data_IF_414251053559
#
_entry.id   IF_414251053559
#
_cell.length_a   1.000
_cell.length_b   1.000
_cell.length_c   1.000
_cell.angle_alpha   90.00
_cell.angle_beta   90.00
_cell.angle_gamma   90.00
#
_symmetry.space_group_name_H-M   'P 1'
#
loop_
_entity.id
_entity.type
_entity.pdbx_description
1 polymer ?
#
# COMPACT_ATOMS: atom_id res chain seq x y z
N UNK A 1 -18.86 -8.43 -9.44
CA UNK A 1 -19.35 -9.43 -10.65
C UNK A 1 -20.69 -9.53 -10.94
N UNK A 2 -21.74 -10.00 -10.23
CA UNK A 2 -23.29 -9.82 -10.33
C UNK A 2 -24.05 -9.00 -11.05
N UNK A 3 -23.96 -7.34 -10.22
CA UNK A 3 -23.94 -6.60 -10.66
C UNK A 3 -23.84 -6.07 -11.97
N UNK A 4 -22.39 -6.41 -12.57
CA UNK A 4 -22.08 -6.47 -14.20
C UNK A 4 -22.99 -7.00 -14.71
N UNK A 5 -23.09 -8.33 -14.21
CA UNK A 5 -24.53 -9.13 -15.30
C UNK A 5 -25.99 -8.39 -15.67
N UNK A 6 -26.18 -7.77 -14.69
CA UNK A 6 -27.24 -7.36 -14.90
C UNK A 6 -27.38 -6.02 -15.70
N UNK A 7 -26.27 -5.35 -15.23
CA UNK A 7 -26.03 -4.38 -15.88
C UNK A 7 -25.29 -4.60 -17.59
N UNK A 8 -25.01 -5.90 -18.18
CA UNK A 8 -24.74 -5.83 -19.10
C UNK A 8 -26.05 -6.58 -20.31
N UNK A 9 -26.97 -7.45 -19.10
CA UNK A 9 -28.06 -7.45 -19.65
C UNK A 9 -29.43 -6.15 -19.91
N UNK A 10 -29.28 -5.04 -18.85
CA UNK A 10 -29.94 -4.00 -19.00
C UNK A 10 -29.69 -3.37 -20.25
N UNK A 11 -28.02 -3.17 -20.89
CA UNK A 11 -27.56 -2.67 -22.11
C UNK A 11 -27.77 -3.26 -23.32
N UNK A 12 -27.66 -4.80 -23.07
CA UNK A 12 -27.71 -5.92 -24.49
C UNK A 12 -28.71 -6.61 -24.72
N UNK A 13 -30.02 -6.38 -23.84
CA UNK A 13 -30.52 -7.43 -24.19
C UNK A 13 -30.50 -8.93 -23.84
N UNK A 14 -31.33 -9.95 -24.34
CA UNK A 14 -31.02 -11.11 -24.87
C UNK A 14 -29.21 -11.42 -25.41
N UNK A 15 -28.83 -10.59 -26.25
CA UNK A 15 -27.79 -10.82 -26.95
C UNK A 15 -26.53 -10.98 -25.67
N UNK A 16 -26.66 -10.54 -24.79
CA UNK A 16 -25.71 -10.74 -23.23
C UNK A 16 -25.35 -11.87 -23.26
N UNK A 17 -25.81 -13.42 -23.52
CA UNK A 17 -25.88 -14.50 -23.56
C UNK A 17 -24.32 -14.62 -24.69
N UNK A 18 -24.90 -14.15 -25.82
CA UNK A 18 -23.88 -14.43 -27.60
C UNK A 18 -22.80 -13.66 -27.39
N UNK A 19 -22.07 -12.15 -26.52
CA UNK A 19 -21.14 -11.78 -25.70
C UNK A 19 -20.47 -12.73 -24.89
N UNK A 20 -21.16 -13.60 -23.73
CA UNK A 20 -20.57 -14.34 -22.57
C UNK A 20 -19.61 -15.32 -23.72
N UNK A 21 -20.55 -15.86 -24.66
CA UNK A 21 -19.97 -16.83 -25.72
C UNK A 21 -18.90 -16.24 -26.39
N UNK A 22 -19.36 -15.08 -27.01
CA UNK A 22 -18.46 -14.94 -27.59
C UNK A 22 -16.59 -14.62 -26.83
N UNK A 23 -17.00 -14.06 -25.63
CA UNK A 23 -15.79 -13.78 -24.94
C UNK A 23 -15.34 -14.98 -24.08
N UNK A 24 -15.76 -16.15 -24.14
CA UNK A 24 -14.78 -17.14 -23.91
C UNK A 24 -13.67 -17.67 -24.32
N UNK A 25 -12.55 -18.16 -23.65
CA UNK A 25 -11.22 -18.04 -24.23
C UNK A 25 -10.70 -18.76 -25.40
N UNK A 26 -11.60 -19.76 -25.45
CA UNK A 26 -11.60 -20.79 -26.75
C UNK A 26 -11.94 -19.91 -28.05
N UNK A 27 -13.21 -18.68 -27.64
CA UNK A 27 -13.61 -18.41 -29.19
C UNK A 27 -12.47 -16.84 -29.41
N UNK A 28 -11.72 -16.59 -28.85
CA UNK A 28 -11.13 -15.39 -29.08
C UNK A 28 -9.31 -16.05 -29.64
N UNK A 29 -9.01 -15.72 -30.61
CA UNK A 29 -8.11 -15.31 -31.49
C UNK A 29 -6.93 -14.36 -30.83
N UNK A 30 -5.97 -15.06 -30.06
CA UNK A 30 -5.18 -13.95 -29.18
C UNK A 30 -3.64 -13.80 -30.19
N UNK A 31 -3.28 -12.37 -30.11
CA UNK A 31 -2.39 -12.01 -30.86
C UNK A 31 -0.66 -12.98 -31.02
N UNK A 32 -0.17 -13.02 -31.66
CA UNK A 32 1.64 -13.99 -32.01
C UNK A 32 2.11 -13.02 -31.13
N UNK A 33 2.11 -11.92 -30.91
CA UNK A 33 3.23 -10.84 -30.40
C UNK A 33 2.40 -11.31 -28.92
N UNK A 34 3.41 -11.55 -28.29
CA UNK A 34 3.75 -11.56 -26.58
C UNK A 34 2.30 -10.68 -25.71
N UNK A 35 3.55 -9.14 -26.13
CA UNK A 35 2.60 -7.46 -25.36
C UNK A 35 1.37 -8.03 -25.68
N UNK A 36 1.38 -7.83 -26.92
CA UNK A 36 -0.34 -7.24 -27.66
C UNK A 36 -1.27 -8.89 -27.01
N UNK A 37 -1.02 -10.21 -27.07
CA UNK A 37 -1.83 -11.18 -26.38
C UNK A 37 -1.21 -11.10 -24.39
N UNK A 38 -0.90 -10.94 -23.50
CA UNK A 38 -0.36 -10.26 -22.59
C UNK A 38 -1.72 -9.16 -22.28
N UNK A 39 -1.89 -8.13 -23.04
CA UNK A 39 -3.00 -6.91 -23.25
C UNK A 39 -4.28 -7.24 -23.17
N UNK A 40 -4.37 -8.00 -24.66
CA UNK A 40 -5.55 -8.50 -24.60
C UNK A 40 -5.90 -9.65 -23.53
N UNK A 41 -5.22 -10.72 -22.69
CA UNK A 41 -6.00 -11.20 -21.71
C UNK A 41 -6.07 -10.26 -20.39
N UNK A 42 -5.54 -9.74 -19.88
CA UNK A 42 -5.53 -8.46 -19.05
C UNK A 42 -6.30 -7.59 -19.01
N UNK A 43 -6.44 -7.04 -19.60
CA UNK A 43 -6.69 -5.47 -20.07
C UNK A 43 -6.12 -4.67 -19.66
N UNK A 44 -4.69 -4.64 -19.90
CA UNK A 44 -4.00 -3.76 -19.39
C UNK A 44 -3.28 -3.23 -20.33
N UNK A 45 -2.77 -1.62 -20.49
CA UNK A 45 -2.63 -0.76 -21.44
C UNK A 45 -0.55 -1.13 -21.72
N UNK A 46 -0.51 -0.90 -23.35
CA UNK A 46 0.56 -1.52 -23.55
C UNK A 46 2.05 -0.88 -23.27
N UNK A 47 2.20 0.04 -22.55
CA UNK A 47 3.65 0.39 -22.36
C UNK A 47 3.76 -0.42 -20.75
N UNK A 48 2.51 -0.55 -19.89
CA UNK A 48 2.48 -1.06 -18.76
C UNK A 48 2.80 -2.77 -19.02
N UNK A 49 2.41 -3.08 -19.84
CA UNK A 49 2.70 -4.63 -20.35
C UNK A 49 4.12 -4.76 -20.79
N UNK A 50 4.79 -4.29 -21.62
CA UNK A 50 6.01 -3.59 -22.12
C UNK A 50 7.03 -3.65 -21.19
N UNK A 51 6.74 -2.88 -20.02
CA UNK A 51 7.16 -2.94 -18.80
C UNK A 51 7.52 -4.34 -17.89
N UNK A 52 6.28 -4.67 -17.63
CA UNK A 52 6.04 -6.02 -17.20
C UNK A 52 6.17 -6.99 -17.61
N UNK A 53 6.76 -7.30 -18.52
CA UNK A 53 7.35 -8.17 -19.56
C UNK A 53 8.78 -8.27 -19.38
N UNK A 54 9.64 -6.75 -19.86
CA UNK A 54 10.71 -6.79 -19.20
C UNK A 54 11.48 -6.91 -18.32
N UNK A 55 10.80 -6.88 -17.18
CA UNK A 55 11.48 -6.75 -15.65
C UNK A 55 10.85 -7.89 -15.25
N UNK A 56 9.70 -9.17 -15.55
CA UNK A 56 9.48 -10.10 -14.73
C UNK A 56 9.16 -11.40 -15.92
N UNK A 57 9.22 -10.92 -17.00
CA UNK A 57 9.03 -12.01 -18.53
C UNK A 57 7.27 -11.99 -18.29
N UNK A 58 6.96 -13.17 -19.59
CA UNK A 58 5.71 -13.43 -20.27
C UNK A 58 4.70 -13.72 -19.07
N UNK A 59 5.33 -14.60 -18.53
CA UNK A 59 4.52 -15.66 -17.45
C UNK A 59 4.09 -14.68 -15.87
N UNK A 60 5.23 -14.27 -15.66
CA UNK A 60 4.63 -13.79 -14.77
C UNK A 60 3.58 -12.29 -14.59
N UNK A 61 4.12 -11.38 -16.00
CA UNK A 61 3.25 -10.17 -15.84
C UNK A 61 1.40 -11.10 -16.63
N UNK A 62 1.48 -11.96 -16.73
CA UNK A 62 -0.12 -12.60 -17.28
C UNK A 62 -0.07 -13.22 -15.95
N UNK A 63 0.31 -13.52 -15.10
CA UNK A 63 -0.10 -14.00 -13.58
C UNK A 63 -0.58 -12.54 -12.75
N UNK A 64 0.49 -11.46 -12.89
CA UNK A 64 -0.32 -10.45 -12.45
C UNK A 64 -1.41 -9.69 -12.83
N UNK A 65 -0.93 -10.07 -14.03
CA UNK A 65 -2.66 -9.53 -14.55
C UNK A 65 -3.98 -10.19 -14.43
N UNK A 66 -3.92 -11.21 -13.88
CA UNK A 66 -4.62 -12.16 -13.67
C UNK A 66 -5.20 -11.66 -12.12
N UNK A 67 -4.13 -11.79 -11.76
CA UNK A 67 -4.44 -11.19 -9.82
C UNK A 67 -4.74 -9.86 -10.10
N UNK A 68 -4.30 -8.93 -10.26
CA UNK A 68 -5.28 -7.30 -10.38
C UNK A 68 -6.65 -7.24 -10.82
N UNK A 69 -6.88 -8.07 -11.72
CA UNK A 69 -7.95 -8.88 -12.31
C UNK A 69 -8.85 -9.07 -11.47
N UNK A 70 -8.45 -9.92 -10.51
CA UNK A 70 -9.55 -10.69 -9.44
C UNK A 70 -10.03 -9.44 -8.09
N UNK A 71 -11.12 -9.64 -7.43
CA UNK A 71 -11.42 -8.67 -6.41
C UNK A 71 -10.16 -9.32 -5.13
N UNK A 72 -9.62 -7.83 -4.67
CA UNK A 72 -8.28 -8.36 -3.88
C UNK A 72 -9.47 -8.52 -2.30
N UNK A 73 -8.47 -9.19 -1.70
CA UNK A 73 -9.10 -9.06 0.16
C UNK A 73 -9.49 -8.14 0.69
N UNK A 74 -10.87 -8.22 1.56
CA UNK A 74 -10.74 -6.85 2.41
C UNK A 74 -10.07 -7.43 3.77
N UNK A 75 -8.62 -6.83 3.42
CA UNK A 75 -7.96 -6.69 4.84
C UNK A 75 -7.96 -6.05 6.04
N UNK A 76 -8.07 -5.75 7.11
CA UNK A 76 -8.12 -4.94 8.26
C UNK A 76 -7.27 -4.61 9.19
N UNK A 77 -6.98 -4.22 10.08
CA UNK A 77 -5.48 -3.76 10.64
C UNK A 77 -6.38 -3.43 11.97
N UNK A 78 -6.33 -3.85 12.73
CA UNK A 78 -6.59 -3.89 14.74
C UNK A 78 -5.74 -2.85 15.08
N UNK A 79 -7.02 -1.89 15.98
CA UNK A 79 -5.89 -0.53 16.50
C UNK A 79 -5.47 -1.15 17.57
N UNK A 80 -4.00 -1.54 17.83
CA UNK A 80 -3.64 -1.29 19.41
C UNK A 80 -3.58 -0.67 19.79
N UNK A 81 -3.94 0.74 19.87
CA UNK A 81 -3.83 1.32 20.74
C UNK A 81 -5.26 1.33 21.57
N UNK A 82 -6.35 0.64 21.19
CA UNK A 82 -7.28 0.25 21.81
C UNK A 82 -7.98 -1.08 22.18
N UNK A 83 -7.81 -2.25 21.54
CA UNK A 83 -7.22 -3.45 21.08
C UNK A 83 -6.31 -4.10 21.43
N UNK A 84 -5.91 -4.18 22.95
CA UNK A 84 -4.86 -4.89 23.47
C UNK A 84 -4.64 -6.32 23.48
N UNK A 85 -5.22 -6.79 23.37
CA UNK A 85 -5.65 -8.55 22.95
C UNK A 85 -5.43 -8.53 21.17
N UNK A 86 -5.35 -7.26 20.48
CA UNK A 86 -5.10 -7.25 19.22
C UNK A 86 -5.58 -7.65 18.19
N UNK A 87 -5.69 -8.72 17.36
CA UNK A 87 -6.47 -8.82 15.98
C UNK A 87 -7.72 -10.19 16.66
N UNK A 88 -6.96 -10.50 17.68
CA UNK A 88 -8.05 -11.58 18.45
C UNK A 88 -8.94 -11.01 19.07
N UNK A 89 -9.04 -10.08 19.57
CA UNK A 89 -9.86 -9.31 20.37
C UNK A 89 -11.05 -8.74 19.54
N UNK A 90 -10.49 -8.23 18.53
CA UNK A 90 -11.18 -7.62 17.36
C UNK A 90 -11.75 -8.63 16.92
N UNK A 91 -11.34 -9.69 16.22
CA UNK A 91 -12.20 -10.83 15.63
C UNK A 91 -13.25 -11.26 16.47
N UNK A 92 -13.20 -11.26 17.76
CA UNK A 92 -13.98 -11.50 18.56
C UNK A 92 -15.28 -10.63 19.32
N UNK A 93 -14.76 -9.33 18.92
CA UNK A 93 -15.95 -8.33 18.81
C UNK A 93 -17.00 -8.44 17.74
N UNK A 94 -16.40 -8.75 16.16
CA UNK A 94 -16.89 -8.98 15.02
C UNK A 94 -17.83 -9.94 14.60
N UNK A 95 -17.11 -11.16 15.80
CA UNK A 95 -18.18 -12.32 15.47
C UNK A 95 -19.54 -12.13 16.38
N UNK A 96 -19.67 -11.22 17.23
CA UNK A 96 -20.75 -10.73 17.95
C UNK A 96 -21.66 -10.00 16.79
N UNK A 97 -21.26 -9.31 16.11
CA UNK A 97 -22.14 -8.83 15.06
C UNK A 97 -22.00 -9.71 13.72
N UNK A 98 -21.56 -10.91 13.75
CA UNK A 98 -22.00 -12.12 12.65
C UNK A 98 -21.25 -11.73 11.42
N UNK A 99 -20.07 -11.53 11.84
CA UNK A 99 -19.40 -10.90 10.81
C UNK A 99 -17.33 -11.55 11.05
N UNK A 100 -17.51 -12.62 9.97
CA UNK A 100 -16.27 -13.79 10.26
C UNK A 100 -14.96 -13.12 9.71
N UNK A 101 -13.89 -13.69 10.54
CA UNK A 101 -12.43 -13.29 10.01
C UNK A 101 -11.76 -14.62 10.13
N UNK A 102 -10.61 -14.01 9.58
CA UNK A 102 -9.35 -15.23 9.57
C UNK A 102 -8.15 -14.39 9.84
N UNK A 103 -6.72 -15.06 9.73
CA UNK A 103 -5.79 -14.45 9.92
C UNK A 103 -5.23 -14.37 8.80
N UNK A 104 -4.51 -13.42 8.30
CA UNK A 104 -3.47 -13.27 7.05
C UNK A 104 -2.34 -13.51 7.18
N UNK A 105 -1.98 -13.90 5.85
CA UNK A 105 -0.54 -14.81 5.65
C UNK A 105 0.57 -14.23 6.33
N UNK A 106 0.83 -12.56 6.23
CA UNK A 106 2.05 -12.18 6.87
C UNK A 106 2.16 -11.75 8.37
N UNK A 107 1.38 -12.64 9.61
CA UNK A 107 1.24 -12.68 11.05
C UNK A 107 2.71 -12.01 11.02
N UNK A 108 3.78 -12.10 11.00
CA UNK A 108 4.83 -11.92 11.57
C UNK A 108 5.17 -9.79 11.20
N UNK A 109 4.94 -9.61 9.92
CA UNK A 109 5.49 -8.35 9.53
C UNK A 109 4.11 -8.00 9.31
N UNK A 110 2.68 -8.50 9.98
CA UNK A 110 1.50 -7.25 10.14
C UNK A 110 1.09 -7.93 11.19
N UNK A 111 1.17 -7.87 12.45
CA UNK A 111 0.34 -8.92 13.67
C UNK A 111 -0.84 -8.19 13.65
N UNK A 112 -1.31 -7.20 13.40
CA UNK A 112 -2.78 -6.80 13.82
C UNK A 112 -3.55 -6.69 12.87
N UNK A 113 -2.71 -7.70 11.48
CA UNK A 113 -3.80 -8.01 10.43
C UNK A 113 -4.72 -8.93 10.26
N UNK A 114 -6.02 -8.77 10.11
CA UNK A 114 -7.25 -10.03 9.61
C UNK A 114 -7.69 -9.94 8.30
N UNK A 115 -8.27 -10.63 7.98
CA UNK A 115 -9.22 -10.60 6.59
C UNK A 115 -10.57 -10.97 7.04
N UNK A 116 -11.76 -10.43 6.18
CA UNK A 116 -12.86 -10.69 6.11
C UNK A 116 -12.87 -11.38 4.42
N UNK A 117 -13.11 -12.74 5.25
CA UNK A 117 -13.44 -13.78 3.91
C UNK A 117 -14.42 -13.76 3.43
N UNK A 118 -15.92 -13.22 3.74
CA UNK A 118 -16.93 -13.00 3.08
C UNK A 118 -17.30 -11.81 2.61
N UNK A 119 -16.09 -10.68 2.45
CA UNK A 119 -15.92 -9.34 2.10
C UNK A 119 -16.92 -8.60 3.15
N UNK A 120 -17.06 -7.32 2.87
CA UNK A 120 -18.07 -6.41 3.80
C UNK A 120 -19.15 -6.81 4.38
N UNK A 121 -19.61 -6.61 5.34
CA UNK A 121 -21.18 -7.35 5.77
C UNK A 121 -22.06 -6.33 4.70
N UNK A 122 -23.12 -6.82 4.72
CA UNK A 122 -24.17 -6.84 3.29
C UNK A 122 -24.99 -5.67 3.46
N UNK A 123 -25.31 -5.26 4.91
CA UNK A 123 -26.21 -4.31 5.99
C UNK A 123 -24.93 -2.48 6.35
N UNK A 124 -25.41 -2.01 5.53
CA UNK A 124 -24.40 -0.70 5.98
C UNK A 124 -22.83 -0.88 5.60
N UNK A 125 -22.12 -1.87 5.32
CA UNK A 125 -20.74 -2.17 4.81
C UNK A 125 -20.02 -2.40 6.09
N UNK A 126 -19.10 -2.35 5.76
CA UNK A 126 -17.80 -2.00 6.65
C UNK A 126 -18.22 -0.83 7.92
N UNK A 127 -18.54 0.51 6.98
CA UNK A 127 -18.40 1.71 7.52
C UNK A 127 -19.84 1.77 8.21
N UNK A 128 -20.73 0.82 8.50
CA UNK A 128 -22.04 0.45 9.52
C UNK A 128 -21.40 -0.47 10.73
N UNK A 129 -20.48 -0.91 10.58
CA UNK A 129 -20.03 -1.59 11.79
C UNK A 129 -19.70 -1.22 12.83
N UNK A 130 -20.35 -1.29 14.47
CA UNK A 130 -19.97 -0.91 15.35
C UNK A 130 -18.82 -0.94 15.69
N UNK A 131 -17.80 -1.87 16.05
CA UNK A 131 -16.77 -2.22 16.10
C UNK A 131 -15.55 -1.14 15.49
N UNK A 132 -16.14 -1.26 14.09
CA UNK A 132 -15.31 0.55 12.98
C UNK A 132 -15.89 1.52 13.51
N UNK A 133 -17.04 1.98 13.65
CA UNK A 133 -17.29 3.25 13.89
C UNK A 133 -16.04 3.44 15.56
N UNK A 134 -16.57 2.82 16.62
CA UNK A 134 -15.70 2.89 17.96
C UNK A 134 -14.48 2.39 17.72
N UNK A 135 -13.64 2.96 16.62
CA UNK A 135 -12.41 2.59 15.83
C UNK A 135 -11.15 1.40 16.34
N UNK A 136 -12.25 0.75 16.63
CA UNK A 136 -11.44 -0.99 17.21
C UNK A 136 -10.21 -1.28 15.90
N UNK A 137 -10.56 -0.72 14.30
CA UNK A 137 -9.99 -1.32 13.24
C UNK A 137 -9.92 -0.25 12.21
N UNK A 138 -9.16 -0.72 10.82
CA UNK A 138 -9.01 0.01 9.74
C UNK A 138 -8.74 -0.70 8.94
N UNK A 139 -9.85 -0.72 7.88
CA UNK A 139 -9.47 -1.59 6.93
C UNK A 139 -8.61 -1.00 5.72
N UNK A 140 -7.10 -1.80 5.66
CA UNK A 140 -5.91 -1.24 5.31
C UNK A 140 -5.18 -2.57 4.39
N UNK A 141 -4.56 -2.72 3.28
CA UNK A 141 -4.04 -4.40 2.75
C UNK A 141 -3.18 -4.70 4.22
N UNK A 142 -2.76 -5.81 3.79
CA UNK A 142 -1.49 -6.47 4.21
C UNK A 142 -0.12 -5.84 4.31
N UNK A 143 -0.07 -5.73 2.74
CA UNK A 143 1.38 -5.22 2.36
C UNK A 143 1.45 -3.53 2.56
N UNK A 144 0.45 -2.75 3.09
CA UNK A 144 0.42 -1.25 3.48
C UNK A 144 0.86 -1.72 4.85
N UNK A 145 0.33 -2.24 5.76
CA UNK A 145 0.48 -2.81 7.20
C UNK A 145 1.69 -3.01 7.39
N UNK A 146 2.48 -3.80 6.60
CA UNK A 146 4.06 -3.70 6.31
C UNK A 146 4.61 -3.04 6.26
N UNK A 147 4.24 -1.69 5.47
CA UNK A 147 5.18 -0.49 4.88
C UNK A 147 4.88 0.52 6.50
N UNK A 148 4.01 0.71 7.34
CA UNK A 148 3.58 1.23 8.49
C UNK A 148 5.20 0.69 9.47
N UNK A 149 4.94 -0.61 9.60
CA UNK A 149 5.76 -1.79 10.57
C UNK A 149 6.81 -1.24 10.68
N UNK A 150 7.44 -1.49 9.01
CA UNK A 150 9.14 -1.10 8.61
C UNK A 150 9.65 0.33 9.30
N UNK A 151 8.90 1.26 9.51
CA UNK A 151 9.22 2.11 9.58
C UNK A 151 9.39 2.17 11.32
N UNK A 152 9.02 1.23 11.93
CA UNK A 152 9.42 0.65 13.76
C UNK A 152 8.85 1.83 14.53
N UNK A 153 7.78 2.49 14.13
CA UNK A 153 7.39 3.76 15.01
C UNK A 153 7.89 3.39 16.61
N UNK A 154 8.14 4.03 17.45
CA UNK A 154 8.63 3.88 19.17
C UNK A 154 8.10 5.27 19.42
N UNK A 155 7.91 4.25 21.01
CA UNK A 155 7.24 5.38 22.16
C UNK A 155 7.79 7.06 22.35
N UNK A 156 7.61 8.18 22.26
CA UNK A 156 8.32 9.45 22.68
C UNK A 156 8.79 9.77 21.43
N UNK A 157 9.05 9.22 20.23
CA UNK A 157 9.29 9.46 19.00
C UNK A 157 8.96 10.99 18.29
N UNK A 158 9.30 11.27 17.35
CA UNK A 158 9.07 12.66 16.67
C UNK A 158 8.97 11.94 15.40
N UNK A 159 7.93 11.53 14.39
CA UNK A 159 7.86 11.02 13.04
C UNK A 159 6.81 11.44 12.05
N UNK A 160 7.83 11.62 11.17
CA UNK A 160 7.10 12.33 9.83
C UNK A 160 6.27 11.53 8.87
N UNK A 161 4.94 11.34 8.21
CA UNK A 161 4.39 10.85 7.34
C UNK A 161 4.36 11.63 6.21
N UNK A 162 5.03 12.33 5.33
CA UNK A 162 5.62 12.92 4.44
C UNK A 162 4.94 12.88 2.92
N UNK A 163 4.00 11.73 3.20
CA UNK A 163 2.72 11.57 1.99
C UNK A 163 2.26 11.10 2.32
N UNK A 164 1.06 11.39 4.11
CA UNK A 164 -0.09 10.77 4.57
C UNK A 164 -1.36 10.43 4.01
N UNK A 165 -1.56 11.02 2.86
CA UNK A 165 -3.01 10.91 2.18
C UNK A 165 -4.14 11.16 3.51
N UNK A 166 -5.04 10.12 3.37
CA UNK A 166 -6.30 9.62 4.54
C UNK A 166 -5.89 9.22 5.93
N UNK A 167 -4.72 8.96 6.08
CA UNK A 167 -3.83 8.65 7.24
C UNK A 167 -3.68 6.90 7.43
N UNK A 168 -4.09 6.34 6.93
CA UNK A 168 -3.41 4.81 7.02
C UNK A 168 -2.65 4.32 7.96
N UNK A 169 -1.68 4.57 6.86
CA UNK A 169 -0.26 4.80 7.68
C UNK A 169 0.56 5.11 9.12
N UNK A 170 -0.22 6.73 8.81
CA UNK A 170 -0.13 7.47 10.17
C UNK A 170 -0.68 6.87 11.32
N UNK A 171 -2.04 6.91 11.25
CA UNK A 171 -3.24 5.87 12.12
C UNK A 171 -2.39 4.29 13.04
N UNK A 172 -0.99 3.55 11.51
CA UNK A 172 -0.70 2.63 12.28
C UNK A 172 0.01 2.57 13.19
N UNK A 173 1.10 3.57 12.30
CA UNK A 173 2.69 4.05 13.58
C UNK A 173 1.77 5.16 15.07
N UNK A 174 0.73 5.77 14.89
CA UNK A 174 0.24 6.22 16.11
C UNK A 174 -0.33 5.03 16.98
N UNK A 175 -0.84 4.03 16.15
CA UNK A 175 -1.20 3.39 17.54
C UNK A 175 -0.06 2.46 17.85
N UNK A 176 1.08 1.88 17.53
CA UNK A 176 2.35 1.76 18.03
C UNK A 176 2.92 2.27 18.93
N UNK A 177 2.51 3.71 19.24
CA UNK A 177 3.46 4.72 20.06
C UNK A 177 2.64 4.63 21.58
N UNK A 178 2.22 3.79 22.04
CA UNK A 178 1.29 3.72 23.32
C UNK A 178 1.18 4.96 24.13
N UNK A 179 1.01 5.83 23.16
CA UNK A 179 0.38 7.32 23.38
C UNK A 179 1.13 8.57 23.61
N UNK A 180 2.36 8.14 23.33
CA UNK A 180 3.67 8.84 23.76
C UNK A 180 4.06 9.44 22.17
N UNK A 181 4.66 10.83 22.14
CA UNK A 181 5.15 10.92 21.04
C UNK A 181 4.44 11.94 20.09
N UNK A 182 4.97 12.44 19.03
CA UNK A 182 4.29 12.95 18.02
C UNK A 182 4.18 12.07 16.35
N UNK A 183 3.30 12.20 15.79
CA UNK A 183 3.41 12.55 14.20
C UNK A 183 3.33 13.25 13.09
N UNK A 184 3.91 14.32 12.52
CA UNK A 184 3.92 15.53 12.02
C UNK A 184 3.28 14.45 10.19
N UNK A 185 2.12 14.80 9.85
CA UNK A 185 1.44 13.94 8.79
C UNK A 185 1.67 15.48 7.57
N UNK A 186 2.08 15.28 6.31
CA UNK A 186 2.09 16.16 5.46
C UNK A 186 1.26 15.35 4.26
N UNK A 187 1.05 16.20 3.19
CA UNK A 187 0.76 15.60 2.17
C UNK A 187 0.16 17.59 1.38
N UNK A 188 0.11 16.89 -0.16
CA UNK A 188 -0.04 17.89 -0.91
C UNK A 188 -1.34 18.11 -1.25
N UNK A 189 -2.42 17.00 -1.34
CA UNK A 189 -3.53 17.51 -1.11
C UNK A 189 -4.14 17.84 0.18
N UNK A 190 -4.45 18.76 0.32
CA UNK A 190 -5.21 19.32 1.54
C UNK A 190 -6.93 18.50 2.09
N UNK A 191 -7.27 18.16 0.86
CA UNK A 191 -8.67 17.69 1.22
C UNK A 191 -8.65 15.85 1.71
N UNK A 192 -7.02 15.41 1.40
CA UNK A 192 -6.61 14.18 1.86
C UNK A 192 -6.63 14.50 3.20
N UNK A 193 -5.43 15.23 3.91
CA UNK A 193 -5.26 15.61 5.20
C UNK A 193 -6.27 15.91 5.61
N UNK A 194 -7.86 16.84 5.47
CA UNK A 194 -8.61 16.69 6.39
C UNK A 194 -9.24 15.71 6.96
N UNK A 195 -9.03 14.78 5.98
CA UNK A 195 -10.12 13.33 7.06
C UNK A 195 -9.27 12.85 7.81
N UNK A 196 -7.63 12.98 7.81
CA UNK A 196 -6.82 12.10 8.64
C UNK A 196 -6.81 12.79 9.91
N UNK A 197 -8.10 13.75 10.82
CA UNK A 197 -8.49 14.41 12.07
C UNK A 197 -9.39 13.71 12.40
N UNK A 198 -10.23 13.69 11.71
CA UNK A 198 -11.53 12.55 11.83
C UNK A 198 -11.42 11.25 12.29
N UNK A 199 -10.31 10.35 11.21
CA UNK A 199 -9.68 9.40 11.22
C UNK A 199 -9.21 9.06 12.71
N UNK A 200 -8.16 10.24 13.16
CA UNK A 200 -7.33 9.95 14.57
C UNK A 200 -8.13 9.66 15.35
N UNK A 201 -9.44 11.24 15.56
CA UNK A 201 -10.20 11.18 16.98
C UNK A 201 -10.80 10.02 16.62
N UNK A 202 -11.47 9.16 15.51
CA UNK A 202 -12.16 7.49 15.54
C UNK A 202 -11.26 6.73 16.35
N UNK A 203 -10.00 6.91 15.68
CA UNK A 203 -8.86 5.91 16.34
C UNK A 203 -8.18 5.77 17.93
N UNK A 204 -8.64 7.15 18.22
CA UNK A 204 -7.87 7.95 19.76
C UNK A 204 -6.65 8.06 19.33
N UNK A 205 -6.16 8.29 18.64
CA UNK A 205 -4.83 8.53 18.53
C UNK A 205 -4.57 10.27 18.19
N UNK A 206 -5.40 11.13 18.27
CA UNK A 206 -5.44 12.26 17.76
C UNK A 206 -4.72 13.31 18.35
N UNK A 207 -4.15 12.98 19.86
CA UNK A 207 -3.68 13.66 20.66
C UNK A 207 -1.74 13.15 19.95
N UNK A 208 -1.63 12.34 19.20
CA UNK A 208 -0.17 12.31 18.71
C UNK A 208 -0.17 12.77 17.44
N UNK A 209 -0.93 13.41 16.61
CA UNK A 209 -1.32 13.64 15.07
C UNK A 209 -1.44 14.79 14.86
N UNK A 210 -0.13 15.58 14.27
CA UNK A 210 -0.43 16.76 14.01
C UNK A 210 -0.05 16.87 12.05
N UNK A 211 -0.81 17.90 11.88
CA UNK A 211 -0.13 18.42 10.44
C UNK A 211 0.23 19.73 10.17
N UNK A 212 1.49 19.85 9.00
CA UNK A 212 2.16 20.63 8.25
C UNK A 212 1.33 21.06 7.08
N UNK A 213 1.49 22.63 6.75
CA UNK A 213 1.36 23.18 5.27
C UNK A 213 2.61 22.99 4.58
N UNK A 214 3.74 23.20 4.73
CA UNK A 214 5.07 22.76 4.57
C UNK A 214 6.15 22.06 5.03
N UNK A 215 6.74 21.13 4.05
CA UNK A 215 7.74 20.33 4.64
C UNK A 215 9.40 21.13 5.23
N UNK A 216 9.19 22.39 4.27
CA UNK A 216 10.29 23.55 4.41
C UNK A 216 10.00 24.66 5.66
N UNK A 217 9.19 24.07 6.26
CA UNK A 217 8.78 25.32 7.49
C UNK A 217 9.46 24.17 8.89
N UNK A 218 9.74 23.01 8.66
CA UNK A 218 10.04 22.09 9.24
C UNK A 218 11.75 22.01 10.06
N UNK A 219 12.09 22.07 10.75
CA UNK A 219 13.49 21.93 11.29
C UNK A 219 13.89 21.09 10.42
N UNK A 220 15.74 21.37 10.52
CA UNK A 220 16.76 19.68 10.10
C UNK A 220 16.76 19.16 11.48
N UNK A 221 16.93 17.76 11.02
CA UNK A 221 17.04 17.18 11.78
C UNK A 221 16.33 17.01 13.39
N UNK A 222 15.17 16.98 12.90
CA UNK A 222 13.76 17.08 14.32
C UNK A 222 13.25 16.06 14.45
N UNK A 223 13.07 14.71 12.94
CA UNK A 223 12.25 13.66 13.59
C UNK A 223 12.98 11.92 13.89
N UNK A 224 12.84 11.55 14.55
CA UNK A 224 13.49 9.96 14.56
C UNK A 224 13.69 9.22 13.45
N UNK A 225 11.96 9.32 12.80
CA UNK A 225 11.86 8.42 11.65
C UNK A 225 11.14 9.38 10.51
N UNK A 226 11.20 8.76 9.30
CA UNK A 226 10.07 9.55 8.27
C UNK A 226 9.88 8.39 7.40
N UNK A 227 8.49 8.39 7.13
CA UNK A 227 7.61 7.59 6.15
C UNK A 227 7.65 8.93 4.79
N UNK A 228 8.15 8.20 3.63
CA UNK A 228 7.54 8.42 2.00
C UNK A 228 7.32 7.48 1.30
N UNK A 229 5.59 7.61 1.71
CA UNK A 229 4.67 6.63 0.65
C UNK A 229 4.34 7.26 0.10
N UNK A 230 5.25 7.12 -1.26
CA UNK A 230 5.51 8.25 -2.19
C UNK A 230 4.43 8.31 -3.57
N UNK A 231 3.90 9.54 -4.11
CA UNK A 231 2.93 9.12 -5.04
C UNK A 231 3.97 8.09 -5.92
N UNK A 232 2.88 7.16 -6.82
CA UNK A 232 3.28 6.61 -7.31
C UNK A 232 2.11 6.56 -8.55
N UNK A 233 2.64 5.26 -10.09
CA UNK A 233 2.02 5.06 -10.93
C UNK A 233 0.41 4.14 -10.26
N UNK A 234 0.71 3.61 -9.05
CA UNK A 234 -0.15 2.79 -7.98
C UNK A 234 -0.67 1.25 -9.24
N UNK A 235 0.37 0.77 -10.00
CA UNK A 235 0.07 -0.18 -10.66
C UNK A 235 -0.13 -1.60 -9.55
N UNK A 236 0.50 -1.01 -8.57
CA UNK A 236 0.48 -2.44 -7.72
C UNK A 236 -1.02 -2.84 -7.33
N UNK A 237 -1.87 -1.83 -7.26
CA UNK A 237 -3.23 -1.40 -6.75
C UNK A 237 -4.57 -1.30 -7.56
N UNK A 238 -3.89 -1.50 -8.67
CA UNK A 238 -5.24 -1.34 -10.06
C UNK A 238 -6.38 -2.48 -9.44
N UNK A 239 -6.25 -3.42 -9.00
CA UNK A 239 -7.70 -4.25 -8.35
C UNK A 239 -8.12 -3.28 -7.77
N UNK A 240 -7.76 -2.64 -6.72
CA UNK A 240 -8.80 -1.38 -5.76
C UNK A 240 -9.51 -0.36 -6.58
N UNK A 241 -8.29 0.15 -7.62
CA UNK A 241 -8.84 1.27 -8.58
C UNK A 241 -8.54 0.85 -10.04
N UNK A 242 -9.39 0.24 -11.15
CA UNK A 242 -9.61 -0.43 -12.08
C UNK A 242 -9.31 0.56 -13.02
N UNK A 243 -10.06 1.69 -12.79
CA UNK A 243 -9.83 3.11 -13.90
C UNK A 243 -8.52 3.78 -13.93
N UNK A 244 -7.40 3.13 -12.79
CA UNK A 244 -5.96 3.80 -12.92
C UNK A 244 -5.63 3.35 -14.46
N UNK A 245 -5.94 1.73 -14.75
CA UNK A 245 -5.55 1.71 -15.98
C UNK A 245 -5.35 2.33 -17.24
N UNK A 246 -6.36 3.92 -17.02
CA UNK A 246 -6.83 3.93 -18.12
C UNK A 246 -6.02 5.73 -18.77
N UNK A 247 -5.58 5.99 -16.83
CA UNK A 247 -5.07 6.97 -16.53
C UNK A 247 -3.45 6.88 -16.17
N UNK A 248 -2.81 5.99 -16.79
CA UNK A 248 -1.35 5.40 -16.43
C UNK A 248 -0.59 6.70 -16.77
N UNK A 249 -0.23 7.22 -15.67
CA UNK A 249 0.93 7.73 -15.46
C UNK A 249 2.28 7.87 -16.05
N UNK A 250 3.11 8.37 -16.43
CA UNK A 250 4.57 7.80 -16.69
C UNK A 250 4.77 7.87 -15.59
N UNK A 251 5.59 6.61 -15.13
CA UNK A 251 6.49 6.08 -14.08
C UNK A 251 8.00 7.43 -14.28
N UNK A 252 8.57 7.21 -15.37
CA UNK A 252 9.74 8.09 -15.24
C UNK A 252 9.41 9.47 -14.79
N UNK A 253 8.32 9.93 -15.13
CA UNK A 253 7.90 11.44 -14.13
C UNK A 253 7.76 11.50 -12.79
N UNK A 254 7.35 9.90 -12.21
CA UNK A 254 6.83 10.10 -11.09
C UNK A 254 8.14 9.56 -10.36
N UNK A 255 8.92 9.32 -10.75
CA UNK A 255 10.63 8.88 -10.22
C UNK A 255 11.00 9.56 -10.14
N UNK A 256 11.46 10.96 -10.83
CA UNK A 256 11.29 12.21 -10.62
C UNK A 256 10.92 12.87 -9.14
N UNK A 257 9.74 12.87 -9.21
CA UNK A 257 9.21 13.23 -8.45
C UNK A 257 9.22 12.41 -6.84
N UNK A 258 9.41 11.58 -6.67
CA UNK A 258 9.48 10.39 -5.73
C UNK A 258 11.30 10.64 -5.05
N UNK A 259 12.34 10.86 -6.27
CA UNK A 259 13.33 11.25 -5.94
C UNK A 259 13.96 12.83 -5.03
N UNK A 260 12.82 13.90 -5.40
CA UNK A 260 12.61 14.93 -5.21
C UNK A 260 12.16 14.95 -3.63
N UNK A 261 11.03 14.33 -3.64
CA UNK A 261 10.62 14.26 -1.98
C UNK A 261 11.54 13.67 -1.03
N UNK A 262 12.28 12.63 -1.49
CA UNK A 262 13.34 12.10 -0.95
C UNK A 262 14.04 12.92 -0.23
N UNK A 263 14.95 13.69 -1.44
CA UNK A 263 16.22 14.61 -1.19
C UNK A 263 15.87 15.42 -0.03
N UNK A 264 14.10 16.40 -0.08
CA UNK A 264 13.45 17.26 0.16
C UNK A 264 13.19 16.80 2.28
N UNK A 265 13.43 15.57 2.49
CA UNK A 265 13.03 14.99 3.57
C UNK A 265 14.08 14.44 4.11
N UNK A 266 15.19 14.03 3.17
CA UNK A 266 16.42 13.87 4.00
C UNK A 266 17.00 14.66 5.26
N UNK A 267 17.27 15.94 4.64
CA UNK A 267 17.59 16.56 5.76
C UNK A 267 17.06 16.82 7.59
N UNK A 268 15.56 16.42 7.29
CA UNK A 268 14.77 16.78 8.34
C UNK A 268 14.87 15.63 9.33
N UNK A 269 16.05 14.54 8.94
CA UNK A 269 16.03 13.15 9.63
C UNK A 269 17.51 13.36 10.70
N UNK A 270 17.10 13.23 12.16
CA UNK A 270 18.42 13.17 13.09
C UNK A 270 19.39 12.19 12.52
N UNK A 271 20.66 12.48 13.11
CA UNK A 271 21.62 11.59 12.97
C UNK A 271 21.43 10.13 13.62
N UNK A 272 21.22 9.08 12.85
CA UNK A 272 20.65 7.76 13.48
C UNK A 272 18.98 7.23 13.38
N UNK A 273 18.58 8.14 12.83
CA UNK A 273 17.06 8.25 11.91
C UNK A 273 17.41 7.34 11.21
N UNK A 274 15.60 6.91 11.47
CA UNK A 274 15.24 5.92 10.23
C UNK A 274 14.74 6.54 8.90
N UNK A 275 14.49 6.25 7.94
CA UNK A 275 13.80 6.64 7.00
C UNK A 275 13.09 5.55 6.19
N UNK A 276 12.09 5.56 5.67
CA UNK A 276 11.21 4.47 4.98
C UNK A 276 10.76 4.99 3.42
N UNK A 277 11.20 4.50 2.42
CA UNK A 277 10.78 4.77 1.33
C UNK A 277 9.80 4.03 0.92
N UNK A 278 8.41 3.84 0.14
CA UNK A 278 7.64 2.84 0.29
C UNK A 278 6.88 3.73 -1.09
N UNK A 279 6.23 2.67 -2.04
CA UNK A 279 5.50 2.66 -3.08
C UNK A 279 4.38 1.76 -3.11
N UNK A 280 3.13 2.14 -3.82
CA UNK A 280 2.24 1.14 -4.36
C UNK A 280 2.76 0.51 -6.20
N UNK A 281 3.78 1.02 -6.52
CA UNK A 281 4.12 0.29 -7.66
C UNK A 281 4.71 -0.70 -7.60
N UNK A 282 4.97 -1.57 -8.82
CA UNK A 282 5.67 -3.07 -8.84
C UNK A 282 6.61 -2.71 -10.14
N UNK A 283 7.13 -1.58 -10.67
CA UNK A 283 8.29 -1.06 -11.11
C UNK A 283 9.14 -0.83 -11.05
N UNK A 284 10.41 -1.44 -11.11
CA UNK A 284 11.68 -0.67 -10.79
C UNK A 284 12.04 0.59 -10.93
N UNK A 285 11.66 1.00 -12.03
CA UNK A 285 12.11 2.30 -12.25
C UNK A 285 11.65 3.56 -11.33
N UNK A 286 10.76 2.55 -10.03
CA UNK A 286 10.31 3.91 -9.22
C UNK A 286 9.98 3.17 -7.81
N UNK A 287 10.98 2.10 -7.89
CA UNK A 287 11.24 1.20 -6.93
C UNK A 287 13.19 1.78 -6.61
N UNK A 288 13.60 0.42 -7.01
CA UNK A 288 15.18 0.03 -7.01
C UNK A 288 15.69 1.06 -7.44
N UNK A 289 15.47 2.10 -8.70
CA UNK A 289 16.09 2.72 -9.37
C UNK A 289 16.29 3.96 -8.66
N UNK A 290 14.99 4.32 -8.00
CA UNK A 290 14.91 5.05 -6.90
C UNK A 290 15.26 5.49 -5.58
N UNK A 291 15.47 4.09 -4.80
CA UNK A 291 16.35 4.30 -4.20
C UNK A 291 18.06 4.03 -3.88
N UNK A 292 18.06 3.64 -5.28
CA UNK A 292 19.77 3.41 -5.67
C UNK A 292 20.48 5.10 -5.85
N UNK A 293 19.20 6.01 -6.75
CA UNK A 293 19.76 7.06 -6.78
C UNK A 293 20.32 7.66 -5.25
N UNK A 294 18.97 7.57 -4.68
CA UNK A 294 19.15 7.93 -2.94
C UNK A 294 20.08 7.66 -2.62
N UNK A 295 20.59 6.61 -2.51
CA UNK A 295 22.10 6.01 -1.99
C UNK A 295 23.32 6.87 -2.27
N UNK A 296 22.99 6.81 -3.84
CA UNK A 296 24.02 7.41 -4.84
C UNK A 296 24.64 8.62 -4.64
N UNK A 297 23.40 9.34 -3.64
CA UNK A 297 23.52 10.83 -3.68
C UNK A 297 23.64 11.26 -2.16
N UNK A 298 23.39 10.04 -1.11
CA UNK A 298 22.70 10.72 0.47
C UNK A 298 24.28 9.99 0.65
N UNK A 299 25.71 10.18 0.85
CA UNK A 299 26.67 9.60 1.22
C UNK A 299 26.49 9.26 3.00
N UNK A 300 26.04 10.39 3.54
CA UNK A 300 25.25 10.30 5.36
C UNK A 300 24.65 9.21 5.51
N UNK A 301 23.84 8.24 4.76
CA UNK A 301 22.73 7.64 4.37
C UNK A 301 23.22 5.95 4.54
N UNK A 302 22.78 5.14 4.86
CA UNK A 302 23.14 3.60 4.63
C UNK A 302 21.72 2.96 4.76
N UNK A 303 22.07 1.42 3.97
CA UNK A 303 20.77 0.41 3.89
C UNK A 303 20.59 0.12 5.35
N UNK A 304 19.49 -0.19 5.88
CA UNK A 304 19.03 -0.65 6.98
C UNK A 304 18.18 -1.89 6.94
N UNK A 305 18.73 -3.02 6.94
CA UNK A 305 18.25 -4.63 6.80
C UNK A 305 17.11 -4.79 7.10
N UNK A 306 16.01 -5.69 6.76
CA UNK A 306 15.26 -6.13 7.35
C UNK A 306 15.92 -7.00 8.13
N UNK A 307 15.48 -7.85 9.56
CA UNK A 307 15.80 -8.95 10.25
C UNK A 307 15.25 -10.12 9.69
N UNK A 308 13.57 -10.06 9.05
CA UNK A 308 12.68 -11.30 8.35
C UNK A 308 12.78 -11.85 7.27
N UNK A 309 13.14 -12.91 6.61
CA UNK A 309 13.10 -13.55 5.22
C UNK A 309 12.18 -13.24 4.33
N UNK A 310 10.37 -13.04 5.33
CA UNK A 310 8.87 -13.43 5.29
C UNK A 310 8.63 -12.89 3.73
N UNK A 311 9.28 -11.38 3.78
CA UNK A 311 8.40 -10.35 2.68
C UNK A 311 9.48 -10.84 1.33
N UNK A 312 10.71 -11.76 1.12
CA UNK A 312 11.30 -11.69 -0.24
C UNK A 312 10.35 -12.15 -1.41
N UNK A 313 10.60 -11.77 -2.53
CA UNK A 313 9.82 -12.28 -3.77
C UNK A 313 10.89 -13.12 -4.41
N UNK A 314 10.26 -14.28 -4.99
CA UNK A 314 11.14 -15.20 -6.01
C UNK A 314 11.01 -14.76 -6.86
N UNK A 315 10.35 -13.84 -7.01
CA UNK A 315 10.52 -13.12 -9.04
C UNK A 315 11.56 -12.08 -8.88
N UNK A 316 12.24 -11.45 -8.41
CA UNK A 316 13.19 -10.31 -8.24
C UNK A 316 13.90 -10.53 -7.21
N UNK A 317 15.45 -10.33 -7.35
CA UNK A 317 16.32 -10.20 -6.40
C UNK A 317 16.52 -9.08 -6.05
N UNK A 318 16.47 -8.92 -4.10
CA UNK A 318 16.18 -7.72 -3.79
C UNK A 318 17.38 -7.46 -2.68
N UNK A 319 17.39 -6.39 -2.69
CA UNK A 319 18.60 -6.05 -1.21
C UNK A 319 18.11 -6.12 -0.17
N UNK A 320 19.01 -6.44 1.08
CA UNK A 320 18.26 -7.13 2.23
C UNK A 320 17.84 -6.13 3.07
N UNK A 321 17.95 -4.81 2.94
CA UNK A 321 16.82 -3.67 3.01
C UNK A 321 15.52 -3.07 2.39
N UNK A 322 15.27 -4.00 1.36
CA UNK A 322 14.21 -3.56 0.16
C UNK A 322 13.50 -5.45 0.29
N UNK A 323 11.97 -4.49 0.06
CA UNK A 323 11.03 -5.62 0.18
C UNK A 323 10.26 -5.75 -1.00
N UNK A 324 9.18 -6.51 -1.85
CA UNK A 324 8.56 -6.09 -2.40
C UNK A 324 7.67 -7.23 -2.60
N UNK A 325 6.44 -6.53 -2.94
CA UNK A 325 4.83 -7.48 -2.51
C UNK A 325 4.61 -7.70 -4.55
N UNK A 326 4.21 -8.93 -4.90
CA UNK A 326 3.33 -8.88 -5.90
C UNK A 326 1.98 -9.78 -5.90
N UNK A 327 0.94 -9.23 -6.05
CA UNK A 327 -0.44 -9.06 -6.02
C UNK A 327 -0.60 -11.02 -6.02
N UNK A 328 0.12 -11.48 -7.09
CA UNK A 328 -0.02 -12.80 -7.92
C UNK A 328 0.84 -13.61 -6.99
N UNK A 329 1.65 -13.33 -6.17
CA UNK A 329 2.84 -14.07 -5.01
C UNK A 329 2.13 -14.10 -3.90
N UNK A 330 2.08 -13.02 -3.27
CA UNK A 330 1.50 -12.82 -2.26
C UNK A 330 0.09 -12.59 -2.18
N UNK A 331 -0.58 -12.45 -2.42
CA UNK A 331 -1.81 -11.58 -2.29
C UNK A 331 -2.06 -10.95 -1.80
N UNK A 332 -1.80 -9.64 -1.28
CA UNK A 332 -1.46 -8.35 -1.19
C UNK A 332 -1.97 -7.25 -2.59
N UNK A 333 -1.90 -6.46 -2.15
CA UNK A 333 -1.79 -5.38 -3.23
C UNK A 333 -0.01 -5.29 -3.59
N UNK A 334 0.20 -4.65 -4.47
CA UNK A 334 1.50 -4.59 -5.37
C UNK A 334 2.42 -3.39 -4.22
N UNK A 335 3.24 -3.61 -3.71
CA UNK A 335 3.77 -2.27 -2.83
C UNK A 335 5.70 -2.75 -2.93
N UNK A 336 6.69 -1.58 -2.80
CA UNK A 336 7.55 -1.72 -2.57
C UNK A 336 8.52 -1.22 -1.37
N UNK A 337 9.43 -1.52 -1.13
CA UNK A 337 9.61 -0.71 0.67
C UNK A 337 10.95 -0.43 0.90
N UNK A 338 11.95 0.30 0.58
CA UNK A 338 13.15 0.10 1.23
C UNK A 338 13.37 1.29 2.50
N UNK A 339 14.66 0.68 3.38
CA UNK A 339 15.09 1.06 4.34
C UNK A 339 15.92 1.85 4.74
N UNK A 340 16.35 2.88 4.65
CA UNK A 340 17.79 3.90 5.50
C UNK A 340 17.81 4.00 6.61
N UNK A 341 18.72 4.21 7.40
CA UNK A 341 19.20 4.83 8.16
C UNK A 341 20.15 5.75 8.12
N UNK A 342 19.84 7.27 8.78
CA UNK A 342 21.00 8.22 9.18
C UNK A 342 22.64 7.83 9.71
N UNK A 343 23.25 8.17 9.25
CA UNK A 343 24.91 7.68 9.86
C UNK A 343 24.60 9.03 11.47
N UNK A 344 25.75 8.56 12.49
CA UNK A 344 26.25 9.18 13.13
C UNK A 344 27.22 9.86 13.04
N UNK A 345 27.57 11.53 13.35
CA UNK A 345 28.75 11.67 13.12
C UNK A 345 29.65 10.87 13.65
N UNK A 346 30.80 10.32 13.79
CA UNK A 346 31.78 9.55 14.32
C UNK A 346 32.61 11.10 15.40
#
# INVERSE_FOLDING_TARGET
>A
VYKRQEDARAMYGDGAADLRIAAREENVRWSSDDAIAVGQKTALPRPLVDALIREYGREEALAFGAAINAPGPVTCRANGALARGGADEVAAMLAREGIRTEKTKYGLAAPLAFVLPDGPPKNGGIFGCDVWRRGYFEVMDEGSQCIANAVGAREGERILDACAGNGGKTLAMAANMNGHGEICAFDIDKRRLSHLKANAARARVDALVTTTESLDELASESFDAILVDAPCSSVGALRRTPSLRHSYDDPRELAKVQAEILDGVARLLKPGGRLVYATCSVLSIENQDVAEAFERKHDDFAPWPFEDSVLTSPAVELRSHERLFLPHVHGTDGFFIARFVRRTAD
#
